data_IF_255099168369
#
_entry.id   IF_255099168369
#
_cell.length_a   1.000
_cell.length_b   1.000
_cell.length_c   1.000
_cell.angle_alpha   90.00
_cell.angle_beta   90.00
_cell.angle_gamma   90.00
#
_symmetry.space_group_name_H-M   'P 1'
#
loop_
_entity.id
_entity.type
_entity.pdbx_description
1 polymer ?
#
# COMPACT_ATOMS: atom_id res chain seq x y z
N UNK A 1 37.18 9.56 4.81
CA UNK A 1 35.64 9.26 4.33
C UNK A 1 35.15 8.02 4.54
N UNK A 2 34.18 8.15 5.34
CA UNK A 2 33.15 6.77 5.86
C UNK A 2 32.66 6.93 4.10
N UNK A 3 32.64 5.20 3.71
CA UNK A 3 32.06 5.02 2.85
C UNK A 3 30.45 4.81 3.48
N UNK A 4 29.53 5.71 2.84
CA UNK A 4 28.34 5.51 3.23
C UNK A 4 27.65 4.57 2.81
N UNK A 5 26.70 3.62 3.99
CA UNK A 5 26.41 2.30 4.02
C UNK A 5 25.16 2.62 2.85
N UNK A 6 24.91 1.79 1.77
CA UNK A 6 23.97 2.60 1.09
C UNK A 6 23.43 1.73 1.37
N UNK A 7 21.26 1.58 1.44
CA UNK A 7 20.70 1.38 1.93
C UNK A 7 20.01 0.17 0.54
N UNK A 8 20.04 -1.08 1.06
CA UNK A 8 20.24 -2.24 0.27
C UNK A 8 19.15 -2.75 0.79
N UNK A 9 17.76 -3.45 -0.52
CA UNK A 9 16.90 -4.27 -0.02
C UNK A 9 16.76 -5.44 -0.54
N UNK A 10 17.01 -6.70 0.23
CA UNK A 10 17.10 -8.03 -0.71
C UNK A 10 15.34 -8.31 -0.95
N UNK A 11 15.32 -8.80 -2.10
CA UNK A 11 13.96 -9.37 -2.95
C UNK A 11 14.03 -10.66 -3.22
N UNK A 12 13.34 -11.10 -3.09
CA UNK A 12 13.07 -12.75 -3.21
C UNK A 12 12.79 -12.40 -4.64
N UNK A 13 13.20 -13.65 -5.76
CA UNK A 13 12.96 -13.52 -7.09
C UNK A 13 11.72 -14.34 -7.60
N UNK A 14 10.73 -13.76 -8.18
CA UNK A 14 9.92 -14.51 -8.17
C UNK A 14 9.71 -15.54 -9.35
N UNK A 15 9.47 -16.65 -9.63
CA UNK A 15 9.77 -17.96 -10.32
C UNK A 15 8.99 -17.51 -11.61
N UNK A 16 9.75 -16.94 -12.67
CA UNK A 16 9.39 -16.57 -14.40
C UNK A 16 10.33 -16.86 -15.09
N UNK A 17 9.76 -17.48 -15.82
CA UNK A 17 10.18 -17.45 -17.86
C UNK A 17 10.24 -15.96 -18.19
N UNK A 18 11.94 -15.69 -18.01
CA UNK A 18 11.46 -14.02 -18.42
C UNK A 18 12.12 -13.98 -20.36
N UNK A 19 10.98 -15.05 -21.06
CA UNK A 19 11.17 -15.06 -22.51
C UNK A 19 9.67 -15.13 -22.79
N UNK A 20 9.98 -14.32 -23.86
CA UNK A 20 8.67 -14.16 -24.49
C UNK A 20 7.81 -15.62 -25.00
N UNK A 21 6.58 -16.02 -24.72
CA UNK A 21 6.11 -17.03 -25.20
C UNK A 21 6.22 -17.33 -27.22
N UNK A 22 6.07 -16.35 -27.94
CA UNK A 22 6.51 -16.65 -29.70
C UNK A 22 8.36 -16.77 -29.26
N UNK A 23 9.11 -16.24 -28.89
CA UNK A 23 10.49 -16.58 -29.12
C UNK A 23 10.87 -17.81 -28.49
N UNK A 24 10.40 -18.71 -27.81
CA UNK A 24 10.06 -19.63 -27.06
C UNK A 24 9.94 -21.02 -28.60
N UNK A 25 8.60 -20.70 -28.78
CA UNK A 25 7.97 -21.31 -29.94
C UNK A 25 9.18 -21.48 -30.93
N UNK A 26 8.96 -19.89 -31.64
CA UNK A 26 9.72 -19.89 -32.36
C UNK A 26 11.40 -20.59 -32.80
N UNK A 27 12.24 -20.76 -31.89
CA UNK A 27 13.05 -21.25 -31.34
C UNK A 27 13.19 -22.63 -31.34
N UNK A 28 12.41 -23.25 -31.19
CA UNK A 28 12.12 -24.71 -30.63
C UNK A 28 11.69 -24.97 -31.79
N UNK A 29 11.08 -24.47 -32.98
CA UNK A 29 10.10 -24.75 -34.25
C UNK A 29 11.60 -24.51 -34.57
N UNK A 30 12.90 -23.99 -34.77
CA UNK A 30 13.69 -23.67 -35.75
C UNK A 30 14.80 -24.80 -35.83
N UNK A 31 14.47 -25.91 -34.33
CA UNK A 31 15.52 -27.06 -33.97
C UNK A 31 14.77 -27.64 -34.90
N UNK A 32 13.52 -27.82 -35.61
CA UNK A 32 13.29 -29.07 -36.41
C UNK A 32 13.75 -29.10 -37.49
N UNK A 33 14.82 -30.26 -37.93
CA UNK A 33 15.11 -30.02 -39.08
C UNK A 33 14.19 -30.83 -40.68
N UNK A 34 12.52 -31.35 -40.43
CA UNK A 34 11.80 -31.11 -41.38
C UNK A 34 10.70 -30.45 -41.25
N UNK A 35 10.46 -30.06 -42.51
CA UNK A 35 9.39 -29.10 -42.85
C UNK A 35 8.03 -28.89 -42.49
N UNK A 36 7.78 -30.25 -42.81
CA UNK A 36 6.24 -31.01 -42.12
C UNK A 36 6.07 -31.27 -40.52
N UNK A 37 7.20 -31.84 -39.54
CA UNK A 37 7.21 -31.95 -38.43
C UNK A 37 7.01 -30.25 -37.77
N UNK A 38 7.83 -29.20 -38.88
CA UNK A 38 7.89 -28.59 -37.86
C UNK A 38 6.46 -27.41 -37.72
N UNK A 39 5.64 -27.34 -38.71
CA UNK A 39 4.60 -27.25 -39.52
C UNK A 39 3.74 -27.77 -38.59
N UNK A 40 3.79 -28.98 -38.57
CA UNK A 40 2.91 -29.73 -37.14
C UNK A 40 2.74 -29.07 -35.37
N UNK A 41 4.39 -29.30 -35.36
CA UNK A 41 4.79 -28.52 -33.89
C UNK A 41 3.52 -27.04 -33.68
N UNK A 42 4.12 -26.61 -34.80
CA UNK A 42 3.28 -25.44 -34.85
C UNK A 42 1.97 -24.96 -35.00
N UNK A 43 1.24 -26.04 -34.96
CA UNK A 43 -0.12 -26.16 -35.07
C UNK A 43 -0.45 -26.83 -33.81
N UNK A 44 0.39 -27.77 -33.00
CA UNK A 44 0.47 -28.42 -31.68
C UNK A 44 0.09 -27.34 -30.49
N UNK A 45 1.50 -25.76 -30.52
CA UNK A 45 1.59 -25.00 -29.74
C UNK A 45 0.03 -23.99 -29.92
N UNK A 46 -0.67 -23.99 -31.14
CA UNK A 46 -1.20 -23.46 -31.34
C UNK A 46 -2.96 -23.93 -30.12
N UNK A 47 -2.82 -25.25 -30.93
CA UNK A 47 -3.75 -25.83 -30.00
C UNK A 47 -3.87 -26.11 -28.81
N UNK A 48 -3.12 -26.32 -28.13
CA UNK A 48 -2.78 -26.57 -26.59
C UNK A 48 -2.57 -24.60 -26.03
N UNK A 49 -2.27 -23.63 -27.09
CA UNK A 49 -2.74 -22.71 -26.22
C UNK A 49 -4.14 -21.76 -26.27
N UNK A 50 -4.60 -22.24 -27.75
CA UNK A 50 -6.58 -22.21 -27.34
C UNK A 50 -7.39 -23.34 -26.30
N UNK A 51 -6.89 -24.29 -26.28
CA UNK A 51 -7.48 -25.39 -24.79
C UNK A 51 -6.93 -24.48 -23.51
N UNK A 52 -5.80 -24.04 -23.40
CA UNK A 52 -5.37 -23.32 -22.57
C UNK A 52 -6.14 -22.07 -22.02
N UNK A 53 -6.73 -21.30 -22.92
CA UNK A 53 -7.26 -20.13 -23.24
C UNK A 53 -8.84 -20.19 -22.73
N UNK A 54 -9.25 -21.37 -23.62
CA UNK A 54 -10.94 -22.00 -23.18
C UNK A 54 -10.81 -22.05 -21.85
N UNK A 55 -10.02 -22.79 -21.16
CA UNK A 55 -9.61 -23.22 -19.67
C UNK A 55 -9.86 -22.26 -18.89
N UNK A 56 -9.04 -21.13 -19.16
CA UNK A 56 -8.86 -19.82 -18.23
C UNK A 56 -10.47 -19.29 -18.45
N UNK A 57 -11.12 -18.65 -19.92
CA UNK A 57 -12.77 -18.50 -19.99
C UNK A 57 -13.39 -18.97 -18.99
N UNK A 58 -13.22 -20.04 -18.87
CA UNK A 58 -14.65 -20.66 -18.34
C UNK A 58 -14.04 -20.57 -17.05
N UNK A 59 -12.98 -20.70 -16.44
CA UNK A 59 -12.98 -20.42 -14.95
C UNK A 59 -13.13 -18.94 -14.94
N UNK A 60 -12.94 -17.73 -15.53
CA UNK A 60 -13.37 -16.47 -15.48
C UNK A 60 -14.90 -16.44 -15.45
N UNK A 61 -15.68 -17.25 -16.12
CA UNK A 61 -16.83 -16.63 -16.31
C UNK A 61 -17.38 -17.49 -14.78
N UNK A 62 -16.98 -18.55 -14.59
CA UNK A 62 -17.98 -18.98 -13.39
C UNK A 62 -17.68 -18.20 -12.05
N UNK A 63 -16.11 -17.58 -12.20
CA UNK A 63 -15.64 -16.35 -10.89
C UNK A 63 -16.59 -15.30 -11.26
N UNK A 64 -16.42 -14.55 -11.86
CA UNK A 64 -17.49 -13.48 -12.51
C UNK A 64 -18.97 -13.60 -12.00
N UNK A 65 -19.98 -15.11 -12.18
CA UNK A 65 -20.98 -15.07 -12.04
C UNK A 65 -21.16 -15.03 -10.47
N UNK A 66 -20.09 -15.75 -10.07
CA UNK A 66 -20.17 -15.90 -8.40
C UNK A 66 -19.89 -14.52 -7.97
N UNK A 67 -18.55 -13.29 -8.14
CA UNK A 67 -18.28 -12.46 -7.55
C UNK A 67 -19.97 -11.19 -8.02
N UNK A 68 -20.34 -11.97 -9.13
CA UNK A 68 -21.75 -10.75 -9.14
C UNK A 68 -22.56 -10.60 -7.80
N UNK A 69 -22.80 -11.61 -7.68
CA UNK A 69 -23.39 -11.82 -6.20
C UNK A 69 -23.18 -11.34 -5.03
N UNK A 70 -22.04 -10.89 -5.23
CA UNK A 70 -21.18 -10.26 -4.07
C UNK A 70 -20.86 -8.78 -4.06
N UNK A 71 -20.71 -8.57 -5.57
CA UNK A 71 -20.53 -7.23 -6.17
C UNK A 71 -21.17 -5.86 -4.85
N UNK A 72 -20.22 -5.62 -4.98
CA UNK A 72 -20.67 -4.08 -3.48
C UNK A 72 -21.54 -2.72 -3.75
N UNK A 73 -21.73 -2.99 -5.43
CA UNK A 73 -22.57 -2.30 -5.57
C UNK A 73 -24.36 -2.83 -5.50
N UNK A 74 -24.52 -3.75 -6.53
CA UNK A 74 -25.40 -4.45 -7.09
C UNK A 74 -25.56 -5.94 -6.46
N UNK A 75 -24.74 -6.44 -5.42
CA UNK A 75 -24.92 -7.76 -5.40
C UNK A 75 -25.80 -7.88 -4.08
N UNK A 76 -26.29 -7.06 -3.17
CA UNK A 76 -27.41 -7.69 -2.27
C UNK A 76 -28.53 -7.91 -2.89
N UNK A 77 -29.23 -6.55 -3.73
CA UNK A 77 -30.15 -6.58 -4.42
C UNK A 77 -30.47 -8.05 -5.08
N UNK A 78 -29.17 -8.73 -5.93
CA UNK A 78 -29.52 -10.02 -6.60
C UNK A 78 -29.71 -11.13 -5.80
N UNK A 79 -28.84 -11.04 -4.48
CA UNK A 79 -29.22 -11.82 -3.38
C UNK A 79 -30.88 -12.14 -3.03
N UNK A 80 -31.41 -10.96 -2.68
CA UNK A 80 -32.57 -10.73 -2.46
C UNK A 80 -33.66 -11.40 -3.43
N UNK A 81 -33.15 -10.92 -5.23
CA UNK A 81 -33.55 -11.77 -5.95
C UNK A 81 -34.00 -12.95 -6.27
N UNK A 82 -32.93 -13.70 -5.82
CA UNK A 82 -32.52 -15.05 -6.31
C UNK A 82 -33.30 -16.25 -4.41
N UNK A 83 -33.56 -14.99 -3.46
CA UNK A 83 -34.06 -15.84 -2.41
C UNK A 83 -33.03 -16.62 -1.72
N UNK A 84 -31.77 -16.70 -2.04
CA UNK A 84 -31.04 -17.73 -1.12
C UNK A 84 -30.93 -17.58 0.26
N UNK A 85 -31.37 -18.85 0.95
CA UNK A 85 -31.00 -19.17 2.75
C UNK A 85 -30.01 -18.34 2.97
N UNK A 86 -29.50 -17.77 3.97
CA UNK A 86 -28.34 -17.33 4.60
C UNK A 86 -26.90 -18.50 4.34
N UNK A 87 -27.53 -19.67 4.99
CA UNK A 87 -26.42 -20.58 4.66
C UNK A 87 -25.99 -20.92 3.53
N UNK A 88 -26.62 -20.70 2.12
CA UNK A 88 -26.48 -20.97 0.70
C UNK A 88 -25.64 -19.76 0.43
N UNK A 89 -25.81 -18.85 0.98
CA UNK A 89 -25.31 -17.43 1.02
C UNK A 89 -23.44 -17.58 1.22
N UNK A 90 -23.49 -18.24 2.46
CA UNK A 90 -22.32 -18.25 3.11
C UNK A 90 -21.22 -19.28 2.45
N UNK A 91 -21.42 -20.43 1.59
CA UNK A 91 -21.33 -21.17 0.62
C UNK A 91 -20.49 -20.90 -0.18
N UNK A 92 -21.38 -19.50 -0.60
CA UNK A 92 -21.56 -19.06 -2.30
C UNK A 92 -19.83 -17.86 -2.38
N UNK A 93 -20.54 -17.14 -0.79
CA UNK A 93 -19.22 -16.72 -0.26
C UNK A 93 -17.70 -17.21 -0.43
N UNK A 94 -17.86 -18.57 0.63
CA UNK A 94 -16.26 -19.04 0.43
C UNK A 94 -16.20 -19.83 -0.76
N UNK A 95 -17.00 -20.30 -1.82
CA UNK A 95 -16.69 -20.67 -3.07
C UNK A 95 -16.28 -19.74 -4.18
N UNK A 96 -16.67 -18.35 -3.87
CA UNK A 96 -16.07 -16.98 -4.23
C UNK A 96 -14.43 -16.76 -3.72
N UNK A 97 -14.50 -17.10 -2.90
CA UNK A 97 -12.58 -16.60 -1.84
C UNK A 97 -11.86 -17.85 -2.60
N UNK A 98 -12.77 -19.10 -2.67
CA UNK A 98 -11.93 -20.40 -2.88
C UNK A 98 -11.12 -20.32 -4.84
N UNK A 99 -12.31 -19.95 -5.62
CA UNK A 99 -11.64 -19.85 -6.74
C UNK A 99 -11.58 -18.43 -6.97
N UNK A 100 -11.10 -17.68 -6.38
CA UNK A 100 -10.32 -16.18 -6.21
C UNK A 100 -9.05 -16.45 -5.63
N UNK A 101 -8.76 -17.63 -4.66
CA UNK A 101 -7.39 -17.64 -4.66
C UNK A 101 -6.46 -18.14 -5.35
N UNK A 102 -6.91 -19.80 -5.74
CA UNK A 102 -6.81 -20.30 -7.13
C UNK A 102 -6.56 -19.72 -7.65
N UNK A 103 -7.12 -18.56 -8.54
CA UNK A 103 -6.40 -17.49 -9.79
C UNK A 103 -5.68 -16.83 -9.34
N UNK A 104 -5.55 -16.22 -7.61
CA UNK A 104 -4.26 -15.58 -7.36
C UNK A 104 -3.45 -16.37 -7.66
N UNK A 105 -3.10 -17.62 -6.87
CA UNK A 105 -2.17 -18.92 -6.88
C UNK A 105 -1.45 -18.95 -8.30
N UNK A 106 -2.31 -19.43 -9.28
CA UNK A 106 -1.88 -19.71 -10.56
C UNK A 106 -1.63 -18.75 -11.75
N UNK A 107 -1.79 -17.32 -10.91
CA UNK A 107 -1.30 -16.07 -11.35
C UNK A 107 0.13 -15.63 -10.80
N UNK A 108 0.36 -16.38 -9.71
CA UNK A 108 2.03 -16.11 -9.80
C UNK A 108 1.84 -14.94 -8.50
N UNK A 109 0.67 -14.61 -7.91
CA UNK A 109 0.51 -13.73 -6.55
C UNK A 109 1.10 -14.12 -5.81
N UNK A 110 1.50 -13.48 -4.95
CA UNK A 110 1.83 -14.09 -3.17
C UNK A 110 0.97 -13.15 -2.35
N UNK A 111 0.67 -13.87 -1.39
CA UNK A 111 -0.11 -12.93 -0.13
C UNK A 111 1.05 -12.42 0.67
N UNK A 112 1.21 -10.85 0.83
CA UNK A 112 2.17 -9.77 1.61
C UNK A 112 2.53 -10.62 2.88
N UNK A 113 3.53 -10.96 3.36
CA UNK A 113 4.11 -11.03 4.18
C UNK A 113 4.45 -9.89 5.61
N UNK A 114 4.03 -9.96 6.55
CA UNK A 114 4.77 -8.83 7.92
C UNK A 114 5.77 -8.67 7.65
N UNK A 115 7.03 -8.86 7.06
CA UNK A 115 8.26 -8.30 6.76
C UNK A 115 7.97 -7.49 5.52
N UNK A 116 7.36 -7.39 4.59
CA UNK A 116 7.30 -6.67 3.47
C UNK A 116 6.44 -6.01 3.84
N UNK A 117 5.80 -5.51 4.70
CA UNK A 117 5.42 -5.05 5.64
C UNK A 117 5.74 -3.51 6.33
N UNK A 118 6.43 -4.11 6.90
CA UNK A 118 7.66 -3.32 7.95
C UNK A 118 8.44 -2.81 7.00
N UNK A 119 8.95 -3.69 6.26
CA UNK A 119 9.72 -2.85 4.79
C UNK A 119 8.98 -1.36 4.29
N UNK A 120 7.72 -1.84 4.26
CA UNK A 120 7.12 -0.96 3.57
C UNK A 120 6.72 0.15 4.24
N UNK A 121 6.23 0.13 5.77
CA UNK A 121 6.12 1.38 6.81
C UNK A 121 8.11 1.98 7.06
N UNK A 122 8.73 1.23 7.28
CA UNK A 122 10.03 1.52 7.57
C UNK A 122 10.99 3.06 6.71
N UNK A 123 9.65 3.42 5.82
CA UNK A 123 10.47 4.38 4.87
C UNK A 123 9.07 5.61 4.36
N UNK A 124 9.77 6.93 3.93
CA UNK A 124 8.74 7.61 3.26
C UNK A 124 9.78 7.91 1.82
N UNK A 125 8.72 7.73 0.81
CA UNK A 125 9.28 7.84 -0.68
C UNK A 125 8.89 8.74 -0.87
N UNK A 126 7.24 9.19 -1.73
CA UNK A 126 6.48 10.22 -2.12
C UNK A 126 5.39 10.41 -1.13
N UNK A 127 5.08 9.92 -0.36
CA UNK A 127 3.45 10.46 0.84
C UNK A 127 4.24 10.46 1.66
N UNK A 128 3.81 11.18 2.44
CA UNK A 128 3.57 11.44 3.86
C UNK A 128 2.16 11.60 4.55
N UNK A 129 1.29 10.78 4.38
CA UNK A 129 -0.09 10.54 4.92
C UNK A 129 0.10 9.65 5.89
N UNK A 130 0.09 10.05 7.28
CA UNK A 130 0.01 8.90 8.36
C UNK A 130 -1.13 8.11 8.40
N UNK A 131 -1.83 7.30 6.90
CA UNK A 131 -2.67 6.47 6.58
C UNK A 131 -2.92 5.61 7.86
N UNK A 132 -3.97 5.16 8.70
CA UNK A 132 -3.69 4.46 9.25
C UNK A 132 -5.52 3.85 8.85
N UNK A 133 -5.49 2.05 8.82
CA UNK A 133 -7.04 1.38 8.72
C UNK A 133 -7.46 1.80 9.32
N UNK A 134 -8.94 1.85 9.20
CA UNK A 134 -9.94 1.94 9.85
C UNK A 134 -10.44 0.27 10.03
N UNK A 135 -9.85 -0.33 11.29
CA UNK A 135 -10.71 -1.31 11.20
C UNK A 135 -11.93 -1.41 11.69
N UNK A 136 -12.67 -0.99 12.33
CA UNK A 136 -13.93 -0.53 12.98
C UNK A 136 -15.10 -0.68 11.37
N UNK A 137 -14.46 -0.47 10.36
CA UNK A 137 -15.24 -0.51 9.20
C UNK A 137 -14.96 -1.69 8.51
N UNK A 138 -14.17 -2.24 8.87
CA UNK A 138 -13.98 -4.01 8.30
C UNK A 138 -14.64 -5.16 8.98
N UNK A 139 -15.28 -6.05 8.17
CA UNK A 139 -15.67 -7.10 8.19
C UNK A 139 -14.82 -8.00 9.00
N UNK A 140 -14.54 -9.09 10.19
CA UNK A 140 -13.81 -9.80 10.75
C UNK A 140 -13.98 -11.23 10.46
N UNK A 141 -15.00 -11.78 9.51
CA UNK A 141 -15.57 -13.15 9.45
C UNK A 141 -15.35 -13.19 8.45
N UNK A 142 -15.11 -12.98 7.17
CA UNK A 142 -15.35 -13.69 5.58
C UNK A 142 -13.92 -14.13 5.74
N UNK A 143 -12.57 -13.62 5.98
CA UNK A 143 -11.46 -14.13 5.86
C UNK A 143 -10.75 -15.29 6.38
N UNK A 144 -11.69 -15.34 8.02
CA UNK A 144 -11.01 -15.69 9.26
C UNK A 144 -11.85 -16.63 9.10
N UNK A 145 -12.93 -16.71 8.68
CA UNK A 145 -13.48 -18.75 8.64
C UNK A 145 -13.21 -19.09 7.29
N UNK A 146 -12.70 -18.65 5.81
CA UNK A 146 -11.92 -19.02 5.05
C UNK A 146 -10.57 -19.62 5.31
N UNK A 147 -9.72 -19.33 6.03
CA UNK A 147 -8.73 -19.43 6.56
C UNK A 147 -8.44 -20.83 7.57
N UNK A 148 -9.55 -20.22 8.59
CA UNK A 148 -9.93 -21.51 9.40
C UNK A 148 -10.05 -22.95 8.69
N UNK A 149 -10.77 -22.80 7.55
CA UNK A 149 -10.58 -24.18 6.11
C UNK A 149 -9.65 -24.27 5.48
N UNK A 150 -8.73 -23.41 5.53
CA UNK A 150 -7.63 -23.45 4.41
C UNK A 150 -6.31 -22.59 4.97
N UNK A 151 -5.70 -23.47 6.12
CA UNK A 151 -4.66 -22.78 6.68
C UNK A 151 -3.57 -22.73 5.97
N UNK A 152 -3.01 -21.43 5.75
CA UNK A 152 -2.03 -20.93 5.55
C UNK A 152 -0.20 -20.74 6.01
N UNK A 153 0.76 -21.08 5.77
CA UNK A 153 1.73 -20.26 6.60
C UNK A 153 2.03 -18.78 6.40
N UNK A 154 2.78 -17.95 6.92
CA UNK A 154 3.07 -16.48 7.02
C UNK A 154 2.18 -15.67 6.74
N UNK A 155 0.70 -16.30 6.94
CA UNK A 155 -0.62 -15.14 7.40
C UNK A 155 -0.22 -13.99 7.95
N UNK A 156 -0.27 -12.51 7.33
CA UNK A 156 0.04 -11.57 8.16
C UNK A 156 -0.79 -11.17 9.10
N UNK A 157 -0.87 -10.28 10.02
CA UNK A 157 -1.67 -10.11 11.58
C UNK A 157 -2.83 -9.61 11.44
N UNK A 158 -2.91 -8.79 10.16
CA UNK A 158 -4.67 -8.24 9.56
C UNK A 158 -5.12 -9.36 8.49
N UNK A 159 -4.64 -10.63 8.01
CA UNK A 159 -5.40 -11.43 7.52
C UNK A 159 -6.92 -11.64 7.64
N UNK A 160 -7.10 -11.50 9.00
CA UNK A 160 -8.86 -11.75 9.42
C UNK A 160 -9.99 -10.64 8.58
N UNK A 161 -8.98 -9.61 8.42
CA UNK A 161 -9.37 -8.07 7.74
C UNK A 161 -10.05 -8.07 6.77
N UNK A 162 -8.13 -8.14 6.24
CA UNK A 162 -8.18 -8.07 4.35
C UNK A 162 -6.57 -8.63 4.12
N UNK A 163 -6.79 -8.60 2.66
CA UNK A 163 -5.67 -9.79 2.26
C UNK A 163 -4.67 -8.60 1.17
N UNK A 164 -4.14 -8.37 1.09
CA UNK A 164 -3.16 -7.82 0.01
C UNK A 164 -2.25 -9.35 -1.01
N UNK A 165 -2.49 -9.37 -2.11
CA UNK A 165 -1.75 -10.59 -3.23
C UNK A 165 -1.13 -9.01 -3.62
N UNK A 166 0.19 -9.53 -3.94
CA UNK A 166 1.24 -8.56 -4.61
C UNK A 166 1.99 -9.64 -5.54
N UNK A 167 2.56 -8.98 -7.17
CA UNK A 167 3.27 -9.91 -7.85
C UNK A 167 3.99 -8.68 -8.77
N UNK A 168 4.93 -9.03 -9.38
CA UNK A 168 6.03 -8.31 -9.88
C UNK A 168 6.81 -7.29 -9.41
N UNK A 169 8.08 -7.49 -9.38
CA UNK A 169 8.98 -6.57 -8.91
C UNK A 169 9.83 -5.35 -9.97
N UNK A 170 9.38 -4.63 -9.83
CA UNK A 170 9.54 -2.86 -10.51
C UNK A 170 10.54 -2.31 -10.14
N UNK A 171 11.31 -1.09 -10.56
CA UNK A 171 11.66 0.04 -10.09
C UNK A 171 10.70 1.08 -10.26
N UNK A 172 10.58 2.15 -9.39
CA UNK A 172 10.55 3.19 -9.71
C UNK A 172 11.30 4.34 -9.13
N UNK A 173 11.95 5.28 -10.28
CA UNK A 173 13.13 6.06 -10.40
C UNK A 173 12.47 7.34 -10.76
N UNK A 174 12.56 8.43 -9.87
CA UNK A 174 11.65 9.81 -10.32
C UNK A 174 13.32 10.55 -9.87
N UNK A 175 13.29 11.56 -10.85
CA UNK A 175 14.40 12.97 -10.64
C UNK A 175 13.53 13.90 -11.27
N UNK A 176 13.53 14.90 -9.81
CA UNK A 176 13.16 15.79 -9.62
C UNK A 176 13.19 17.06 -8.86
N UNK A 177 13.09 18.38 -8.79
CA UNK A 177 13.57 19.23 -7.82
C UNK A 177 12.57 18.94 -6.52
N UNK A 178 11.72 18.28 -6.55
CA UNK A 178 11.23 17.88 -4.64
C UNK A 178 11.08 19.26 -4.28
N UNK A 179 10.91 20.27 -4.41
CA UNK A 179 11.04 21.55 -3.38
C UNK A 179 9.98 21.23 -2.16
N UNK A 180 9.15 21.19 -2.48
CA UNK A 180 7.75 21.01 -1.32
C UNK A 180 8.29 19.98 -0.48
N UNK A 181 8.66 18.67 -0.52
CA UNK A 181 9.21 17.76 -0.12
C UNK A 181 10.33 17.32 1.12
N UNK A 182 11.36 18.46 0.16
CA UNK A 182 12.65 18.71 0.75
C UNK A 182 12.36 19.90 1.71
N UNK A 183 11.60 20.65 1.61
CA UNK A 183 11.33 21.72 2.86
C UNK A 183 10.29 21.27 3.94
N UNK A 184 9.44 20.15 3.83
CA UNK A 184 8.82 19.47 4.43
C UNK A 184 9.68 18.67 5.36
N UNK A 185 10.76 17.61 4.73
CA UNK A 185 11.45 17.01 5.66
C UNK A 185 12.43 17.79 6.41
N UNK A 186 12.93 19.12 6.14
CA UNK A 186 14.07 20.12 6.89
C UNK A 186 12.89 20.22 7.80
N UNK A 187 11.81 20.86 7.87
CA UNK A 187 11.14 21.10 9.23
C UNK A 187 10.48 19.94 10.16
N UNK A 188 10.34 18.84 9.63
CA UNK A 188 10.26 17.15 10.08
C UNK A 188 11.29 17.21 11.22
N UNK A 189 12.51 17.32 10.66
CA UNK A 189 13.90 17.16 11.22
C UNK A 189 14.35 18.41 12.10
N UNK A 190 13.86 19.88 12.06
CA UNK A 190 14.16 20.74 12.93
C UNK A 190 12.87 20.49 14.06
N UNK A 191 11.78 19.88 13.43
CA UNK A 191 11.03 19.65 14.88
C UNK A 191 11.09 18.74 15.92
N UNK A 192 11.62 17.55 14.77
CA UNK A 192 12.30 16.29 15.90
C UNK A 192 13.67 16.63 16.79
N UNK A 193 14.36 17.74 16.09
CA UNK A 193 15.83 18.44 17.03
C UNK A 193 15.24 19.12 17.94
N UNK A 194 14.45 19.91 18.15
CA UNK A 194 13.54 21.05 18.70
C UNK A 194 12.50 20.14 20.16
N UNK A 195 11.97 19.31 19.78
CA UNK A 195 11.34 18.14 20.85
C UNK A 195 12.31 17.16 21.99
N UNK A 196 13.83 17.34 20.65
CA UNK A 196 14.52 16.20 21.45
C UNK A 196 15.10 17.14 22.62
N UNK A 197 15.52 18.20 22.19
CA UNK A 197 15.95 19.32 23.46
C UNK A 197 15.10 19.95 24.55
N UNK A 198 14.09 19.74 24.11
CA UNK A 198 13.03 20.15 25.11
C UNK A 198 12.43 19.35 26.35
N UNK A 199 13.29 18.05 25.95
CA UNK A 199 12.43 16.37 27.15
C UNK A 199 11.09 16.29 26.43
N UNK A 200 10.46 17.38 26.20
CA UNK A 200 8.93 16.71 26.02
C UNK A 200 8.30 15.80 24.97
N UNK A 201 9.63 14.76 25.01
CA UNK A 201 9.62 13.41 24.56
C UNK A 201 9.18 12.37 25.29
N UNK A 202 9.87 12.50 26.30
CA UNK A 202 9.13 11.47 27.76
C UNK A 202 8.08 11.53 28.35
N UNK A 203 7.03 13.26 27.87
CA UNK A 203 5.66 13.27 28.45
C UNK A 203 5.04 13.09 27.30
N UNK A 204 5.18 12.85 26.20
CA UNK A 204 4.29 12.21 24.78
C UNK A 204 4.62 11.04 24.73
N UNK A 205 5.62 10.56 24.57
CA UNK A 205 6.03 8.96 24.89
C UNK A 205 5.14 7.93 25.88
N UNK A 206 4.53 8.81 26.98
CA UNK A 206 3.58 8.22 27.51
C UNK A 206 2.23 8.11 27.69
N UNK A 207 2.18 8.20 26.91
CA UNK A 207 0.20 8.46 26.08
C UNK A 207 0.31 7.45 24.57
N UNK A 208 1.28 7.14 23.84
CA UNK A 208 1.32 5.85 22.82
C UNK A 208 2.53 5.19 23.15
N UNK A 209 2.04 4.20 24.68
CA UNK A 209 2.52 3.07 24.58
C UNK A 209 1.72 1.90 23.72
N UNK A 210 2.25 1.41 22.59
CA UNK A 210 1.31 0.40 21.97
C UNK A 210 2.15 -0.17 20.85
N UNK A 211 3.51 -0.61 20.73
CA UNK A 211 3.92 -1.67 20.11
C UNK A 211 5.52 -1.69 19.91
N UNK A 212 6.04 -2.63 20.62
CA UNK A 212 7.05 -3.05 20.01
C UNK A 212 8.36 -2.52 19.15
N UNK A 213 9.75 -1.71 18.78
CA UNK A 213 10.10 -2.31 17.34
C UNK A 213 10.70 -3.30 17.84
N UNK A 214 10.52 -4.06 16.71
CA UNK A 214 10.85 -5.17 16.73
C UNK A 214 12.43 -4.79 15.62
N UNK A 215 13.94 -4.71 16.73
CA UNK A 215 14.99 -4.03 15.57
C UNK A 215 14.91 -5.27 14.39
N UNK A 216 15.81 -4.92 13.37
CA UNK A 216 15.65 -6.05 12.39
C UNK A 216 17.07 -6.15 12.64
N UNK A 217 17.06 -7.64 12.31
CA UNK A 217 17.91 -8.84 12.60
C UNK A 217 18.91 -8.28 11.72
N UNK A 218 19.60 -8.04 12.24
CA UNK A 218 21.27 -7.89 11.85
C UNK A 218 21.81 -9.26 11.34
N UNK A 219 21.41 -9.82 10.85
CA UNK A 219 22.24 -11.16 10.19
C UNK A 219 23.47 -10.71 9.54
N UNK A 220 24.39 -10.18 10.23
CA UNK A 220 25.74 -10.15 9.71
C UNK A 220 26.43 -11.14 9.73
N UNK A 221 26.43 -12.49 8.99
CA UNK A 221 27.64 -13.54 9.30
C UNK A 221 27.32 -14.15 7.61
N UNK A 222 28.58 -13.47 6.76
CA UNK A 222 28.79 -14.23 5.38
C UNK A 222 29.23 -15.63 5.58
N UNK A 223 28.27 -16.28 5.26
CA UNK A 223 28.83 -17.87 4.54
C UNK A 223 28.55 -18.07 3.53
N UNK A 224 29.89 -17.87 2.68
CA UNK A 224 30.58 -18.10 1.54
C UNK A 224 30.51 -19.79 1.20
N UNK A 225 29.49 -20.54 1.12
CA UNK A 225 29.38 -21.66 0.46
C UNK A 225 29.81 -21.59 -0.50
N UNK A 226 30.69 -22.41 -1.29
CA UNK A 226 30.96 -22.89 -2.69
C UNK A 226 30.14 -24.05 -3.14
N UNK A 227 28.63 -23.53 -3.23
CA UNK A 227 27.68 -24.12 -3.93
C UNK A 227 26.35 -23.34 -4.91
N UNK A 228 26.04 -23.11 -6.00
CA UNK A 228 25.37 -21.89 -6.33
C UNK A 228 23.97 -22.18 -6.30
N UNK A 229 23.20 -21.19 -5.86
CA UNK A 229 22.00 -21.00 -5.97
C UNK A 229 21.46 -20.43 -4.24
N UNK A 230 21.55 -19.02 -4.57
CA UNK A 230 20.41 -18.37 -4.04
C UNK A 230 20.76 -16.51 -4.48
N UNK A 231 21.36 -16.17 -5.22
CA UNK A 231 21.21 -14.60 -5.62
C UNK A 231 19.90 -13.74 -5.36
N UNK A 232 19.19 -13.32 -4.27
CA UNK A 232 18.86 -12.30 -3.86
C UNK A 232 18.85 -11.22 -4.56
N UNK A 233 17.75 -10.95 -5.07
CA UNK A 233 18.14 -9.14 -6.06
C UNK A 233 18.28 -8.15 -5.21
N UNK A 234 19.35 -7.83 -4.58
CA UNK A 234 19.86 -6.46 -4.11
C UNK A 234 19.73 -5.04 -4.68
N UNK A 235 18.60 -4.50 -4.67
CA UNK A 235 18.12 -2.94 -4.79
C UNK A 235 18.50 -1.81 -4.10
N UNK A 236 19.12 -0.82 -4.53
CA UNK A 236 19.75 0.11 -3.94
C UNK A 236 17.89 1.14 -3.95
N UNK A 237 18.02 1.77 -2.51
CA UNK A 237 17.08 2.82 -2.14
C UNK A 237 17.52 3.50 -1.98
N UNK A 238 16.62 5.07 -2.71
CA UNK A 238 17.44 6.09 -2.63
C UNK A 238 16.41 6.72 -1.98
N UNK A 239 16.27 7.87 -0.66
CA UNK A 239 15.07 8.86 -0.41
C UNK A 239 15.73 9.64 -0.07
N UNK A 240 14.78 10.48 -0.01
CA UNK A 240 14.92 11.71 0.51
C UNK A 240 14.96 11.92 2.15
N UNK A 241 14.41 11.25 3.12
CA UNK A 241 14.91 11.08 4.30
C UNK A 241 16.04 10.78 4.78
N UNK A 242 16.80 9.67 3.84
CA UNK A 242 18.17 9.59 4.10
C UNK A 242 19.58 10.57 3.89
N UNK A 243 19.00 11.44 3.08
CA UNK A 243 19.49 12.62 2.09
C UNK A 243 19.84 13.49 2.65
N UNK A 244 21.22 14.10 2.59
CA UNK A 244 21.25 15.34 3.23
C UNK A 244 21.08 16.23 2.64
N UNK A 245 20.18 17.54 3.35
CA UNK A 245 19.04 18.58 2.99
C UNK A 245 19.99 19.33 3.41
N UNK A 246 20.23 20.39 1.63
CA UNK A 246 21.03 21.26 2.35
C UNK A 246 20.63 22.66 1.57
N UNK A 247 20.08 24.03 2.01
CA UNK A 247 19.56 25.25 1.34
C UNK A 247 19.89 24.93 -0.39
N UNK A 248 21.63 24.56 -0.68
CA UNK A 248 21.72 24.61 -1.78
C UNK A 248 21.08 23.77 -3.06
N UNK A 249 20.98 22.33 -2.18
CA UNK A 249 20.39 20.92 -2.91
C UNK A 249 18.94 21.44 -2.52
N UNK A 250 18.37 22.12 -1.92
CA UNK A 250 17.02 22.57 -2.17
C UNK A 250 16.67 22.73 -4.18
N UNK A 251 17.71 23.25 -4.18
CA UNK A 251 17.21 24.28 -5.68
C UNK A 251 17.92 23.10 -6.38
N UNK A 252 18.67 22.26 -6.56
CA UNK A 252 18.90 20.54 -7.72
C UNK A 252 18.15 19.55 -7.61
N UNK A 253 17.63 19.27 -8.85
CA UNK A 253 17.33 17.80 -9.08
C UNK A 253 18.11 16.61 -8.36
N UNK A 254 17.16 16.20 -8.33
CA UNK A 254 17.18 14.95 -6.84
C UNK A 254 16.57 13.70 -8.23
N UNK A 255 17.53 12.40 -7.87
CA UNK A 255 17.00 11.02 -8.01
C UNK A 255 16.26 10.48 -6.70
N UNK A 256 15.56 9.83 -6.50
CA UNK A 256 14.49 9.27 -5.73
C UNK A 256 14.31 7.80 -6.37
N UNK A 257 14.58 6.19 -5.73
CA UNK A 257 14.60 5.30 -6.26
C UNK A 257 13.78 4.40 -5.31
N UNK A 258 13.02 3.82 -5.39
CA UNK A 258 12.46 2.66 -4.49
C UNK A 258 11.87 1.50 -5.84
N UNK A 259 11.76 0.21 -4.91
CA UNK A 259 11.32 -1.09 -5.69
C UNK A 259 9.65 -1.21 -5.42
N UNK A 260 9.24 -1.19 -6.48
CA UNK A 260 7.83 -1.21 -6.88
C UNK A 260 6.96 -3.05 -6.75
N UNK A 261 5.69 -2.73 -6.67
CA UNK A 261 4.63 -4.28 -6.92
C UNK A 261 4.07 -4.04 -8.09
N UNK A 262 4.54 -3.90 -8.99
CA UNK A 262 3.90 -4.20 -10.64
C UNK A 262 2.24 -4.08 -10.41
N UNK A 263 1.90 -5.09 -9.79
CA UNK A 263 0.10 -5.58 -9.60
C UNK A 263 0.01 -6.01 -7.78
N UNK A 264 -1.03 -4.91 -7.53
CA UNK A 264 -1.14 -5.40 -6.14
C UNK A 264 -3.20 -5.50 -6.43
N UNK A 265 -3.73 -6.77 -5.34
CA UNK A 265 -4.82 -6.90 -4.91
C UNK A 265 -4.95 -6.94 -4.28
N UNK A 266 -6.14 -6.09 -4.04
CA UNK A 266 -6.64 -5.87 -2.37
C UNK A 266 -7.76 -6.50 -2.32
N UNK A 267 -8.03 -7.72 -1.63
CA UNK A 267 -9.58 -8.09 -1.06
C UNK A 267 -9.78 -7.49 0.94
N UNK A 268 -11.03 -7.03 0.38
CA UNK A 268 -11.92 -7.04 1.76
C UNK A 268 -13.62 -7.21 1.77
N UNK A 269 -13.84 -7.01 2.81
CA UNK A 269 -15.45 -6.80 3.06
C UNK A 269 -15.53 -5.86 3.88
N UNK A 270 -16.38 -4.64 4.25
CA UNK A 270 -17.04 -4.02 5.17
C UNK A 270 -17.98 -4.43 5.88
N UNK A 271 -17.67 -3.72 7.41
CA UNK A 271 -18.43 -4.17 8.42
C UNK A 271 -19.85 -3.92 8.04
N UNK A 272 -20.86 -4.88 8.71
CA UNK A 272 -22.57 -4.41 8.54
C UNK A 272 -22.58 -3.84 9.46
N UNK A 273 -23.76 -2.82 9.11
CA UNK A 273 -24.19 -1.99 10.08
C UNK A 273 -25.36 -2.30 10.51
N UNK A 274 -25.78 -1.95 12.13
CA UNK A 274 -27.26 -2.71 12.18
C UNK A 274 -28.64 -2.57 11.72
N UNK A 275 -28.65 -1.44 10.54
CA UNK A 275 -29.46 -1.57 9.65
C UNK A 275 -29.41 -2.25 8.36
N UNK A 276 -27.97 -2.73 8.25
CA UNK A 276 -28.03 -3.27 6.72
C UNK A 276 -27.02 -4.30 6.72
N UNK A 277 -27.11 -5.44 6.17
CA UNK A 277 -25.82 -7.04 6.35
C UNK A 277 -25.15 -6.67 5.08
N UNK A 278 -23.63 -5.95 5.37
CA UNK A 278 -23.13 -6.15 3.93
C UNK A 278 -22.24 -7.15 3.51
N UNK A 279 -22.72 -8.18 2.57
CA UNK A 279 -22.19 -9.05 2.13
C UNK A 279 -21.37 -8.58 0.60
N UNK A 280 -20.85 -7.45 0.10
CA UNK A 280 -20.48 -6.79 -0.74
C UNK A 280 -18.85 -7.15 -0.31
N UNK A 281 -17.85 -7.82 -1.38
CA UNK A 281 -16.89 -7.99 -1.37
C UNK A 281 -15.89 -7.15 -2.21
N UNK A 282 -14.93 -6.42 -1.50
CA UNK A 282 -13.88 -5.16 -2.71
C UNK A 282 -12.79 -5.94 -3.01
N UNK A 283 -12.87 -6.01 -4.38
CA UNK A 283 -11.73 -6.63 -5.00
C UNK A 283 -11.03 -5.33 -5.56
N UNK A 284 -9.64 -5.02 -5.52
CA UNK A 284 -9.27 -3.56 -5.69
C UNK A 284 -8.12 -4.26 -6.31
N UNK A 285 -7.55 -3.32 -7.45
CA UNK A 285 -6.40 -3.50 -8.27
C UNK A 285 -5.81 -2.34 -8.73
N UNK A 286 -4.59 -2.41 -7.95
CA UNK A 286 -3.35 -1.24 -8.14
C UNK A 286 -1.73 -1.30 -9.17
N UNK A 287 -1.27 -0.58 -9.69
CA UNK A 287 -0.33 -0.48 -10.73
C UNK A 287 1.06 -0.41 -10.24
N UNK A 288 1.97 -0.40 -9.93
CA UNK A 288 3.15 0.02 -10.32
C UNK A 288 3.45 0.71 -8.83
N UNK A 289 3.14 -0.03 -7.52
CA UNK A 289 3.03 0.82 -6.41
C UNK A 289 4.26 1.01 -5.65
N UNK A 290 5.31 1.93 -5.45
CA UNK A 290 6.56 1.75 -4.42
C UNK A 290 6.07 0.91 -3.13
N UNK A 291 6.61 0.05 -2.91
CA UNK A 291 6.95 -0.54 -1.45
C UNK A 291 6.76 0.24 -0.78
N UNK A 292 7.69 1.55 -0.26
CA UNK A 292 7.52 2.19 0.69
C UNK A 292 5.57 2.82 0.88
N UNK A 293 5.48 2.69 -0.04
CA UNK A 293 3.95 3.84 -0.40
C UNK A 293 2.34 2.50 -0.44
N UNK A 294 2.74 1.70 0.17
CA UNK A 294 2.00 0.49 0.56
C UNK A 294 0.67 1.03 1.02
N UNK A 295 1.15 1.82 1.96
CA UNK A 295 -0.32 2.75 2.99
C UNK A 295 -1.51 3.36 1.88
N UNK A 296 -0.67 3.57 0.39
CA UNK A 296 -1.61 3.94 -0.67
C UNK A 296 -3.25 2.59 -1.08
N UNK A 297 -2.49 1.34 -1.17
CA UNK A 297 -3.95 0.12 -1.15
C UNK A 297 -4.43 0.09 -0.36
N UNK A 298 -4.55 0.30 1.29
CA UNK A 298 -4.65 0.16 2.46
C UNK A 298 -6.26 0.49 2.78
N UNK A 299 -7.03 -0.48 2.40
CA UNK A 299 -8.80 0.04 2.90
C UNK A 299 -9.19 0.71 4.03
N UNK A 300 -10.42 0.97 3.33
CA UNK A 300 -10.93 1.97 4.64
C UNK A 300 -10.27 3.19 5.69
N UNK A 301 -9.83 4.18 4.82
CA UNK A 301 -8.38 4.55 5.54
C UNK A 301 -9.16 5.76 6.53
N UNK A 302 -8.73 5.83 7.86
CA UNK A 302 -8.51 7.01 8.60
C UNK A 302 -7.95 8.49 8.10
N UNK A 303 -9.06 9.18 8.15
CA UNK A 303 -8.32 10.44 7.74
C UNK A 303 -7.31 10.91 8.56
N UNK A 304 -6.18 11.54 7.34
CA UNK A 304 -4.92 12.06 7.57
C UNK A 304 -4.45 12.74 8.36
N UNK A 305 -3.91 12.93 10.31
CA UNK A 305 -3.12 13.98 10.48
C UNK A 305 -2.63 14.99 9.42
N UNK A 306 -2.88 16.32 10.03
CA UNK A 306 -2.08 17.46 9.81
C UNK A 306 -0.54 17.05 8.93
N UNK A 307 -0.48 17.21 7.58
CA UNK A 307 1.18 17.47 7.41
C UNK A 307 2.04 18.36 8.40
N UNK A 308 3.10 18.35 8.58
CA UNK A 308 4.34 19.23 9.13
C UNK A 308 3.79 20.95 8.68
N UNK A 309 3.72 21.01 7.42
CA UNK A 309 3.48 22.72 6.77
C UNK A 309 2.02 22.79 6.76
N UNK A 310 1.72 22.29 6.99
CA UNK A 310 -0.43 22.90 7.74
C UNK A 310 0.27 22.70 9.38
N UNK A 311 0.99 22.12 10.10
CA UNK A 311 1.24 22.65 11.69
C UNK A 311 1.84 24.07 11.54
N UNK A 312 2.84 24.34 10.44
CA UNK A 312 3.30 25.68 10.16
C UNK A 312 2.36 26.66 9.99
N UNK A 313 1.62 26.15 8.68
CA UNK A 313 0.60 27.24 8.42
C UNK A 313 -0.83 27.48 10.09
N UNK A 314 -0.84 26.84 10.61
CA UNK A 314 -1.47 26.58 11.73
C UNK A 314 -1.08 27.58 12.48
N UNK A 315 0.16 27.42 13.07
CA UNK A 315 0.80 28.18 14.16
C UNK A 315 1.27 29.56 13.47
N UNK A 316 1.56 30.07 12.32
CA UNK A 316 1.22 31.41 11.64
C UNK A 316 0.40 32.22 11.64
N UNK A 317 -0.68 31.40 11.15
CA UNK A 317 -2.59 32.02 11.09
C UNK A 317 -2.85 32.50 12.83
N UNK A 318 -2.09 31.19 13.71
CA UNK A 318 -2.33 31.43 15.39
C UNK A 318 -1.68 32.71 15.50
N UNK A 319 -0.53 32.77 15.16
CA UNK A 319 0.01 33.73 15.61
C UNK A 319 -0.55 35.23 15.10
N UNK A 320 -0.50 35.04 13.61
CA UNK A 320 -1.47 36.65 13.32
C UNK A 320 -2.64 36.73 14.01
N UNK A 321 -3.28 35.65 14.18
CA UNK A 321 -4.71 36.23 15.06
C UNK A 321 -4.22 36.91 16.30
N UNK A 322 -3.26 35.95 16.74
CA UNK A 322 -2.76 36.52 18.12
C UNK A 322 -2.62 38.08 18.35
N UNK A 323 -1.71 38.18 17.18
CA UNK A 323 -1.30 39.38 16.68
C UNK A 323 -2.69 40.80 16.53
N UNK A 324 -3.00 40.31 15.67
CA UNK A 324 -4.12 41.04 15.36
C UNK A 324 -5.55 41.15 16.95
N UNK A 325 -5.31 39.90 17.58
CA UNK A 325 -6.21 40.66 18.67
C UNK A 325 -5.38 41.40 20.00
N UNK A 326 -4.35 40.94 20.24
CA UNK A 326 -3.56 42.35 20.72
C UNK A 326 -3.50 43.49 20.52
N UNK A 327 -3.20 43.63 19.25
CA UNK A 327 -2.84 44.95 18.75
C UNK A 327 -4.66 45.75 18.64
N UNK A 328 -5.39 44.74 18.64
CA UNK A 328 -6.75 45.16 18.63
C UNK A 328 -7.61 46.17 20.17
N UNK A 329 -6.73 45.24 21.26
CA UNK A 329 -6.85 45.88 22.41
C UNK A 329 -5.81 47.13 23.09
N UNK A 330 -5.25 47.37 21.95
CA UNK A 330 -4.06 48.57 22.83
C UNK A 330 -4.86 49.46 22.26
N UNK A 331 -5.90 49.55 20.82
CA UNK A 331 -6.44 50.43 20.86
C UNK A 331 -8.13 51.26 21.79
N UNK A 332 -8.11 52.36 21.94
CA UNK A 332 -9.02 52.90 23.35
C UNK A 332 -10.54 52.34 23.25
N UNK A 333 -10.86 51.71 22.09
CA UNK A 333 -12.09 51.29 21.62
C UNK A 333 -12.13 49.81 21.28
N UNK A 334 -11.71 48.99 21.65
CA UNK A 334 -11.78 47.62 21.00
C UNK A 334 -13.18 47.19 21.05
N UNK A 335 -14.04 47.26 20.04
CA UNK A 335 -15.33 46.57 19.98
C UNK A 335 -15.15 44.79 20.06
N UNK A 336 -15.93 44.44 21.35
CA UNK A 336 -16.20 43.18 21.88
C UNK A 336 -16.62 42.36 20.35
N UNK A 337 -16.99 42.79 19.44
CA UNK A 337 -17.63 42.45 18.01
C UNK A 337 -16.80 41.68 16.93
N UNK A 338 -15.72 43.12 17.02
CA UNK A 338 -14.49 42.72 16.22
C UNK A 338 -13.41 41.48 16.73
N UNK A 339 -13.31 41.11 17.89
CA UNK A 339 -12.69 40.08 18.54
C UNK A 339 -13.38 38.89 17.95
N UNK A 340 -14.43 38.86 18.31
CA UNK A 340 -15.27 37.47 18.25
C UNK A 340 -15.13 37.18 16.57
N UNK A 341 -15.42 38.47 15.79
CA UNK A 341 -14.81 37.81 14.55
C UNK A 341 -14.01 37.41 14.09
N UNK A 342 -12.41 37.91 14.77
CA UNK A 342 -11.28 38.06 14.51
C UNK A 342 -11.19 36.03 15.06
N UNK A 343 -11.53 35.88 15.91
CA UNK A 343 -11.66 35.02 16.94
C UNK A 343 -12.14 33.43 16.19
N UNK A 344 -13.51 33.61 15.61
CA UNK A 344 -14.54 33.09 14.56
C UNK A 344 -13.91 32.58 13.57
N UNK A 345 -13.14 33.67 12.72
CA UNK A 345 -12.15 33.37 10.91
C UNK A 345 -10.80 31.99 11.59
N UNK A 346 -10.40 32.97 12.64
CA UNK A 346 -9.32 32.12 12.88
C UNK A 346 -9.53 30.48 13.24
N UNK A 347 -10.96 30.05 14.32
CA UNK A 347 -11.59 29.06 14.67
C UNK A 347 -11.69 28.37 13.45
N UNK A 348 -13.03 29.17 12.31
CA UNK A 348 -13.35 28.48 11.28
C UNK A 348 -12.17 27.93 10.30
N UNK A 349 -10.89 28.53 9.72
CA UNK A 349 -9.62 28.50 9.44
C UNK A 349 -9.11 26.95 9.77
N UNK A 350 -8.85 27.18 10.98
CA UNK A 350 -8.65 26.08 11.71
C UNK A 350 -9.45 24.65 10.99
N UNK A 351 -10.46 24.47 11.73
CA UNK A 351 -11.63 23.74 11.70
C UNK A 351 -11.53 23.38 10.18
N UNK A 352 -11.22 24.45 8.88
CA UNK A 352 -11.53 23.82 7.67
C UNK A 352 -10.20 23.12 7.35
N UNK A 353 -9.07 23.47 8.07
CA UNK A 353 -8.22 23.12 7.55
C UNK A 353 -7.62 21.42 8.43
N UNK A 354 -8.38 21.15 9.42
CA UNK A 354 -8.70 19.91 10.52
C UNK A 354 -10.29 19.23 9.66
N UNK A 355 -10.81 19.34 8.84
CA UNK A 355 -11.89 18.59 8.40
C UNK A 355 -11.88 18.39 6.87
N UNK A 356 -11.18 19.28 6.15
CA UNK A 356 -11.15 19.15 5.13
C UNK A 356 -9.45 18.39 4.46
#
# INVERSE_FOLDING_TARGET
>A
MEQKKKDMIRIERESVIPIIKPKIIMTLANLIEHSSDRAEFLKLCKRVEYTIRAWYLLQFEDLMQLYSLFDPVNGAKKLEQQNFSVKEVDVLEQNFLKYLFQVMEKSNFNITSNEEIEVARSGQYLLNLPITVDESKLDKKLLKNYFAEHPQPNLPEFADKYIIFRRGVGLDQTTDYFFMEKVDMMIARFWAYLLRITRIEKLLSRWTSGRPKSDPKKNDEIVSGPDGEDEDLCIERIRLEKMELSVKNLLSKTTIKEPTFDRIIVVYRRASTKAKEERGIYVKHFRNIPMADMEIVLPEKKNPGLTPMDWVKFLVSAVVGLVAVVGSVEMPKADLWVIIAILSTVIGYCAKIYFT
#
